data_IF_081010796193
#
_entry.id   IF_081010796193
#
_cell.length_a   1.000
_cell.length_b   1.000
_cell.length_c   1.000
_cell.angle_alpha   90.00
_cell.angle_beta   90.00
_cell.angle_gamma   90.00
#
_symmetry.space_group_name_H-M   'P 1'
#
loop_
_entity.id
_entity.type
_entity.pdbx_description
1 polymer ?
#
# COMPACT_ATOMS: atom_id res chain seq x y z
N UNK A 1 36.51 54.28 30.53
CA UNK A 1 35.73 54.26 29.35
C UNK A 1 35.13 52.65 28.97
N UNK A 2 33.75 52.51 29.22
CA UNK A 2 33.18 51.35 28.58
C UNK A 2 32.42 51.79 27.04
N UNK A 3 32.99 50.68 26.36
CA UNK A 3 32.14 50.74 24.88
C UNK A 3 31.12 50.01 24.86
N UNK A 4 30.47 51.20 24.62
CA UNK A 4 29.14 50.88 23.86
C UNK A 4 28.55 50.07 22.99
N UNK A 5 28.19 49.14 23.15
CA UNK A 5 27.51 47.71 22.65
C UNK A 5 26.20 48.53 21.20
N UNK A 6 26.46 48.42 20.32
CA UNK A 6 25.74 49.12 19.47
C UNK A 6 24.59 47.75 18.87
N UNK A 7 24.61 46.80 19.44
CA UNK A 7 24.20 45.58 18.51
C UNK A 7 22.55 44.65 19.04
N UNK A 8 21.56 45.43 19.78
CA UNK A 8 20.41 44.96 20.55
C UNK A 8 19.46 45.12 19.44
N UNK A 9 19.41 46.17 18.81
CA UNK A 9 18.17 46.89 17.81
C UNK A 9 18.59 45.51 16.58
N UNK A 10 19.83 45.38 15.86
CA UNK A 10 20.05 44.72 14.66
C UNK A 10 19.85 43.44 14.63
N UNK A 11 19.62 42.23 15.85
CA UNK A 11 19.63 41.34 16.53
C UNK A 11 17.54 40.83 16.07
N UNK A 12 17.03 42.03 16.94
CA UNK A 12 15.66 42.06 16.58
C UNK A 12 14.92 41.92 15.63
N UNK A 13 15.38 43.09 14.54
CA UNK A 13 15.15 42.76 13.07
C UNK A 13 15.07 41.57 12.61
N UNK A 14 16.35 41.58 12.50
CA UNK A 14 16.62 39.78 11.87
C UNK A 14 16.17 39.02 12.23
N UNK A 15 15.97 38.96 13.68
CA UNK A 15 14.74 37.47 14.38
C UNK A 15 13.58 37.63 13.72
N UNK A 16 12.96 39.15 13.44
CA UNK A 16 11.68 39.18 13.36
C UNK A 16 11.29 39.21 11.39
N UNK A 17 12.85 39.08 10.75
CA UNK A 17 12.69 39.00 8.94
C UNK A 17 12.43 37.23 9.01
N UNK A 18 13.41 36.60 9.84
CA UNK A 18 13.43 35.00 10.12
C UNK A 18 11.95 34.42 9.91
N UNK A 19 11.08 35.36 11.23
CA UNK A 19 9.87 35.18 11.67
C UNK A 19 8.73 35.13 10.60
N UNK A 20 8.66 36.17 9.87
CA UNK A 20 8.19 36.59 8.35
C UNK A 20 7.93 35.50 7.61
N UNK A 21 9.75 35.36 7.13
CA UNK A 21 9.91 34.18 5.79
C UNK A 21 9.29 32.81 6.65
N UNK A 22 9.24 32.35 7.25
CA UNK A 22 9.02 30.80 7.84
C UNK A 22 7.85 31.02 8.10
N UNK A 23 6.94 31.80 7.98
CA UNK A 23 4.55 31.98 7.87
C UNK A 23 4.52 31.98 6.28
N UNK A 24 5.57 32.60 5.10
CA UNK A 24 5.02 32.41 3.91
C UNK A 24 5.35 31.52 3.13
N UNK A 25 6.40 30.59 3.56
CA UNK A 25 6.79 29.15 3.07
C UNK A 25 5.66 28.25 3.61
N UNK A 26 4.91 28.61 4.62
CA UNK A 26 4.31 27.15 5.01
C UNK A 26 2.56 27.18 4.37
N UNK A 27 2.14 28.38 3.78
CA UNK A 27 1.08 28.22 2.63
C UNK A 27 1.03 27.89 1.56
N UNK A 28 2.01 27.77 1.05
CA UNK A 28 2.51 27.08 -0.54
C UNK A 28 2.45 25.97 -0.90
N UNK A 29 2.38 24.70 0.22
CA UNK A 29 1.58 23.67 -0.44
C UNK A 29 0.31 23.06 0.29
N UNK A 30 -1.00 23.66 -0.12
CA UNK A 30 -1.79 22.99 0.30
C UNK A 30 -2.09 22.39 -1.16
N UNK A 31 -1.19 21.72 -1.31
CA UNK A 31 -2.25 21.18 -2.94
C UNK A 31 -3.99 20.34 -1.98
N UNK A 32 -4.67 20.82 -3.07
CA UNK A 32 -6.19 20.47 -2.88
C UNK A 32 -6.40 19.29 -3.04
N UNK A 33 -7.29 18.72 -1.77
CA UNK A 33 -7.18 17.30 -1.56
C UNK A 33 -8.52 16.90 -2.33
N UNK A 34 -8.27 16.07 -3.49
CA UNK A 34 -9.45 15.82 -4.70
C UNK A 34 -10.28 14.80 -3.73
N UNK A 35 -11.11 15.03 -3.00
CA UNK A 35 -11.97 13.40 -2.46
C UNK A 35 -12.18 12.70 -3.40
N UNK A 36 -11.15 11.69 -2.99
CA UNK A 36 -11.15 10.57 -3.77
C UNK A 36 -12.40 9.67 -3.07
N UNK A 37 -12.63 9.02 -4.13
CA UNK A 37 -14.65 8.19 -4.03
C UNK A 37 -13.95 6.94 -2.84
N UNK A 38 -14.62 7.28 -1.54
CA UNK A 38 -14.60 6.66 -0.17
C UNK A 38 -15.32 4.65 -1.10
N UNK A 39 -13.72 3.75 -1.72
CA UNK A 39 -14.58 2.45 -1.99
C UNK A 39 -14.99 1.63 -0.79
N UNK A 40 -16.42 1.00 -0.56
CA UNK A 40 -16.98 0.19 0.26
C UNK A 40 -15.58 -0.65 0.64
N UNK A 41 -15.15 -0.37 1.59
CA UNK A 41 -14.30 -1.61 2.71
C UNK A 41 -15.00 -2.69 2.47
N UNK A 42 -14.93 -3.80 1.99
CA UNK A 42 -15.57 -4.97 2.24
C UNK A 42 -14.44 -5.24 3.64
N UNK A 43 -14.81 -5.67 4.91
CA UNK A 43 -14.63 -6.11 6.21
C UNK A 43 -13.68 -6.90 5.55
N UNK A 44 -12.17 -6.84 5.44
CA UNK A 44 -11.19 -7.94 5.89
C UNK A 44 -11.17 -8.19 7.42
N UNK A 45 -11.78 -9.50 7.79
CA UNK A 45 -11.33 -9.60 8.96
C UNK A 45 -10.31 -8.61 9.06
N UNK A 46 -9.86 -8.30 10.68
CA UNK A 46 -8.66 -8.10 11.26
C UNK A 46 -7.73 -9.45 11.52
N UNK A 47 -6.53 -9.44 11.30
CA UNK A 47 -5.40 -10.17 11.48
C UNK A 47 -5.25 -10.36 12.75
N UNK A 48 -5.42 -11.35 13.64
CA UNK A 48 -5.28 -12.27 14.84
C UNK A 48 -4.22 -11.18 16.08
N UNK A 49 -2.91 -10.51 15.22
CA UNK A 49 -1.66 -10.18 15.28
C UNK A 49 -2.19 -8.79 15.87
N UNK A 50 -2.88 -7.98 14.76
CA UNK A 50 -3.61 -6.57 15.26
C UNK A 50 -5.10 -6.83 15.95
N UNK A 51 -5.04 -7.83 16.59
CA UNK A 51 -6.31 -8.11 17.54
C UNK A 51 -5.45 -7.90 19.24
N UNK A 52 -4.54 -8.92 19.17
CA UNK A 52 -4.02 -9.39 20.34
C UNK A 52 -2.99 -8.61 20.81
N UNK A 53 -2.38 -8.24 20.08
CA UNK A 53 -0.98 -7.60 20.18
C UNK A 53 -1.29 -5.87 20.14
N UNK A 54 -0.49 -5.40 21.54
CA UNK A 54 -0.45 -3.55 20.97
C UNK A 54 0.36 -3.54 19.84
N UNK A 55 0.60 -1.55 19.20
CA UNK A 55 1.33 -1.57 18.11
C UNK A 55 2.86 -1.78 18.34
N UNK A 56 3.43 -1.48 19.07
CA UNK A 56 4.51 -1.52 19.84
C UNK A 56 5.27 -3.43 19.79
N UNK A 57 4.34 -4.13 20.37
CA UNK A 57 4.57 -5.40 20.41
C UNK A 57 4.47 -6.19 18.87
N UNK A 58 3.75 -5.35 17.64
CA UNK A 58 3.90 -5.54 16.48
C UNK A 58 4.97 -4.98 15.89
N UNK A 59 5.07 -3.95 15.76
CA UNK A 59 6.55 -3.47 15.63
C UNK A 59 7.61 -4.12 15.81
N UNK A 60 7.87 -4.53 16.90
CA UNK A 60 8.85 -5.52 17.69
C UNK A 60 9.22 -6.57 17.01
N UNK A 61 8.06 -7.34 16.60
CA UNK A 61 7.74 -8.43 15.95
C UNK A 61 8.39 -8.81 14.46
N UNK A 62 7.72 -7.80 13.84
CA UNK A 62 7.90 -6.99 12.51
C UNK A 62 9.62 -7.02 12.25
N UNK A 63 10.09 -6.49 13.57
CA UNK A 63 11.50 -6.48 13.51
C UNK A 63 12.40 -7.79 13.45
N UNK A 64 11.88 -8.56 14.53
CA UNK A 64 12.62 -9.60 14.71
C UNK A 64 12.46 -10.64 13.45
N UNK A 65 11.45 -10.71 12.80
CA UNK A 65 11.14 -11.12 11.38
C UNK A 65 12.47 -11.20 10.58
N UNK A 66 12.62 -9.86 10.69
CA UNK A 66 13.18 -8.72 9.13
C UNK A 66 14.65 -9.65 9.38
N UNK A 67 14.94 -9.22 11.02
CA UNK A 67 16.50 -9.82 11.09
C UNK A 67 16.50 -10.99 10.94
N UNK A 68 15.77 -11.59 11.30
CA UNK A 68 16.05 -13.56 11.77
C UNK A 68 15.91 -13.97 9.83
N UNK A 69 15.39 -13.13 8.92
CA UNK A 69 14.86 -13.49 7.79
C UNK A 69 16.54 -12.59 6.64
N UNK A 70 17.05 -11.85 7.25
CA UNK A 70 17.99 -11.05 6.36
C UNK A 70 19.09 -12.01 7.31
N UNK A 71 19.31 -12.91 8.27
CA UNK A 71 20.29 -13.67 8.63
C UNK A 71 19.90 -15.35 8.09
N UNK A 72 19.28 -15.15 7.08
CA UNK A 72 18.90 -16.47 6.27
C UNK A 72 18.16 -17.34 6.76
N UNK A 73 17.72 -17.26 8.37
CA UNK A 73 16.84 -18.46 8.89
C UNK A 73 15.71 -18.99 8.05
N UNK A 74 15.33 -20.17 8.31
CA UNK A 74 13.84 -20.38 7.59
C UNK A 74 12.75 -20.58 7.66
N UNK A 75 12.09 -20.49 7.09
CA UNK A 75 10.59 -20.09 7.37
C UNK A 75 9.84 -20.85 8.45
N UNK A 76 10.44 -22.21 9.04
CA UNK A 76 9.84 -22.62 9.75
C UNK A 76 10.85 -22.28 11.76
N UNK A 77 12.00 -21.73 11.48
CA UNK A 77 12.75 -21.61 12.29
C UNK A 77 12.09 -20.02 12.75
N UNK A 78 11.93 -19.08 11.57
CA UNK A 78 10.99 -17.64 12.16
C UNK A 78 9.68 -17.81 12.27
N UNK A 79 8.50 -18.79 12.15
CA UNK A 79 7.63 -19.46 12.54
C UNK A 79 7.80 -20.09 14.38
N UNK A 80 9.13 -20.64 14.72
CA UNK A 80 9.28 -21.46 15.98
C UNK A 80 9.33 -19.58 16.28
N UNK A 81 10.14 -18.93 16.16
CA UNK A 81 10.79 -17.45 17.07
C UNK A 81 9.04 -16.47 16.94
N UNK A 82 8.42 -16.25 16.10
CA UNK A 82 7.04 -15.56 16.69
C UNK A 82 5.88 -16.03 17.30
N UNK A 83 6.27 -17.54 17.71
CA UNK A 83 5.09 -18.21 18.55
C UNK A 83 5.74 -18.29 19.75
N UNK A 84 7.33 -17.98 19.74
CA UNK A 84 8.01 -17.92 21.40
C UNK A 84 8.00 -16.60 21.51
N UNK A 85 7.87 -15.73 20.53
CA UNK A 85 7.72 -14.27 21.09
C UNK A 85 6.04 -14.06 22.00
N UNK A 86 4.91 -14.58 20.85
CA UNK A 86 3.98 -14.00 21.21
C UNK A 86 3.74 -15.33 22.86
N UNK A 87 4.14 -16.01 23.11
CA UNK A 87 4.04 -16.76 24.02
C UNK A 87 4.62 -16.32 25.53
N UNK A 88 5.13 -15.24 25.23
CA UNK A 88 6.02 -14.30 26.38
C UNK A 88 5.31 -13.11 26.52
N UNK A 89 5.14 -12.70 25.34
CA UNK A 89 3.91 -11.22 25.57
C UNK A 89 2.66 -11.70 26.05
N UNK A 90 2.22 -12.20 25.63
CA UNK A 90 0.26 -12.39 26.09
C UNK A 90 0.17 -14.05 27.17
N UNK A 91 -0.42 -13.30 28.37
CA UNK A 91 -0.82 -14.31 29.47
C UNK A 91 -1.14 -15.74 28.56
N UNK A 92 -1.34 -16.66 29.21
CA UNK A 92 -1.49 -18.24 29.10
C UNK A 92 -3.15 -18.45 28.42
N UNK A 93 -4.11 -17.60 28.88
CA UNK A 93 -5.27 -17.86 28.45
C UNK A 93 -5.34 -17.05 27.40
N UNK A 94 -5.18 -15.77 27.03
CA UNK A 94 -4.96 -14.94 25.68
C UNK A 94 -4.30 -15.53 24.71
N UNK A 95 -3.12 -16.14 24.91
CA UNK A 95 -2.57 -17.28 24.21
C UNK A 95 -3.10 -18.40 23.47
N UNK A 96 -4.06 -18.76 23.90
CA UNK A 96 -4.79 -19.90 23.41
C UNK A 96 -5.70 -19.53 22.72
N UNK A 97 -6.44 -18.01 23.16
CA UNK A 97 -7.65 -17.30 22.62
C UNK A 97 -6.80 -16.90 20.71
N UNK A 98 -5.79 -16.50 20.99
CA UNK A 98 -4.94 -16.27 19.79
C UNK A 98 -4.47 -16.90 19.07
N UNK A 99 -3.94 -18.47 19.64
CA UNK A 99 -3.93 -19.96 18.40
C UNK A 99 -5.33 -20.31 18.00
N UNK A 100 -6.91 -19.90 18.48
CA UNK A 100 -7.79 -20.82 17.94
C UNK A 100 -8.14 -19.39 17.31
N UNK A 101 -7.66 -18.05 17.00
CA UNK A 101 -8.39 -16.88 16.30
C UNK A 101 -7.15 -16.95 14.79
N UNK A 102 -5.99 -17.05 15.05
CA UNK A 102 -4.99 -17.30 14.29
C UNK A 102 -5.32 -18.77 12.97
N UNK A 103 -6.01 -20.14 13.80
CA UNK A 103 -5.96 -20.99 13.00
C UNK A 103 -7.37 -20.44 12.03
N UNK A 104 -8.54 -20.18 12.95
CA UNK A 104 -9.65 -20.01 11.88
C UNK A 104 -9.48 -19.17 10.61
N UNK A 105 -8.61 -17.84 11.02
CA UNK A 105 -8.15 -16.97 10.05
C UNK A 105 -7.64 -17.36 9.13
N UNK A 106 -6.54 -18.27 9.34
CA UNK A 106 -5.56 -18.97 8.38
C UNK A 106 -6.24 -19.51 7.36
N UNK A 107 -7.65 -20.74 8.16
CA UNK A 107 -8.40 -21.34 7.22
C UNK A 107 -9.01 -21.09 6.58
N UNK A 108 -9.78 -19.26 6.57
CA UNK A 108 -10.76 -18.70 5.95
C UNK A 108 -9.92 -18.34 4.80
N UNK A 109 -8.38 -17.92 4.93
CA UNK A 109 -7.61 -17.44 4.36
C UNK A 109 -7.37 -18.04 2.87
N UNK A 110 -7.32 -19.80 3.05
CA UNK A 110 -6.71 -20.17 2.60
C UNK A 110 -7.81 -21.07 2.23
N UNK A 111 -9.27 -20.56 2.40
CA UNK A 111 -10.56 -21.23 1.82
C UNK A 111 -10.98 -20.01 0.40
N UNK A 112 -10.27 -18.82 0.32
CA UNK A 112 -10.36 -17.86 -0.20
C UNK A 112 -9.65 -17.98 -1.52
N UNK A 113 -8.31 -19.05 -1.20
CA UNK A 113 -7.62 -19.13 -2.01
C UNK A 113 -7.44 -20.59 -2.78
N UNK A 114 -8.52 -21.21 -2.28
CA UNK A 114 -8.90 -22.70 -3.03
C UNK A 114 -9.47 -22.13 -4.53
N UNK A 115 -9.42 -22.63 -5.53
CA UNK A 115 -9.74 -22.94 -6.94
C UNK A 115 -11.20 -23.61 -6.71
N UNK A 116 -12.05 -22.49 -6.66
CA UNK A 116 -13.35 -21.96 -7.04
C UNK A 116 -12.72 -21.68 -8.72
N UNK A 117 -12.90 -22.04 -9.63
CA UNK A 117 -12.95 -21.19 -11.00
C UNK A 117 -13.36 -20.00 -11.40
N UNK A 118 -12.31 -19.56 -10.91
CA UNK A 118 -12.55 -17.82 -11.21
C UNK A 118 -13.31 -17.75 -12.51
N UNK A 119 -14.57 -17.85 -13.13
CA UNK A 119 -15.15 -17.48 -13.83
C UNK A 119 -14.73 -16.26 -14.86
N UNK A 120 -13.62 -15.91 -15.21
CA UNK A 120 -13.13 -15.09 -16.09
C UNK A 120 -14.65 -13.85 -16.28
N UNK A 121 -14.51 -12.99 -16.09
CA UNK A 121 -15.62 -11.92 -16.70
C UNK A 121 -15.59 -12.21 -18.14
N UNK A 122 -16.80 -12.70 -18.43
CA UNK A 122 -17.06 -13.02 -19.78
C UNK A 122 -16.72 -11.67 -21.24
N UNK A 123 -16.98 -10.27 -20.50
CA UNK A 123 -17.36 -9.30 -21.18
C UNK A 123 -16.55 -9.02 -22.06
N UNK A 124 -14.66 -9.10 -22.12
CA UNK A 124 -13.80 -8.27 -22.45
C UNK A 124 -13.27 -9.40 -23.89
N UNK A 125 -13.47 -10.76 -23.58
CA UNK A 125 -12.65 -12.12 -24.56
C UNK A 125 -14.31 -12.20 -25.66
N UNK A 126 -15.48 -11.83 -25.15
CA UNK A 126 -16.38 -11.79 -25.58
C UNK A 126 -16.73 -10.73 -26.78
N UNK A 127 -16.34 -9.80 -26.38
CA UNK A 127 -16.10 -8.63 -27.63
C UNK A 127 -15.00 -9.29 -28.71
N UNK A 128 -14.17 -9.22 -28.03
CA UNK A 128 -12.71 -9.73 -29.02
C UNK A 128 -13.55 -11.21 -29.98
N UNK A 129 -14.31 -11.91 -29.70
CA UNK A 129 -14.80 -13.14 -30.06
C UNK A 129 -15.98 -12.45 -31.24
N UNK A 130 -16.81 -11.50 -30.98
CA UNK A 130 -17.81 -10.65 -31.28
C UNK A 130 -17.65 -10.16 -32.32
N UNK A 131 -16.19 -9.57 -32.55
CA UNK A 131 -15.81 -8.68 -33.72
C UNK A 131 -14.65 -9.56 -34.05
N UNK A 132 -14.33 -10.62 -33.50
CA UNK A 132 -13.17 -11.70 -34.16
C UNK A 132 -14.08 -12.35 -35.46
N UNK A 133 -15.09 -13.12 -35.02
CA UNK A 133 -15.66 -14.27 -35.72
C UNK A 133 -16.89 -13.95 -36.72
N UNK A 134 -17.27 -11.75 -36.91
CA UNK A 134 -17.75 -11.79 -38.08
C UNK A 134 -16.69 -11.45 -38.89
N UNK A 135 -16.14 -12.54 -39.55
CA UNK A 135 -15.61 -13.14 -40.76
C UNK A 135 -15.90 -11.84 -41.98
N UNK A 136 -14.94 -11.23 -42.61
CA UNK A 136 -15.51 -10.01 -43.62
C UNK A 136 -15.08 -8.61 -43.46
N UNK A 137 -14.18 -8.20 -42.92
CA UNK A 137 -13.44 -6.95 -43.12
C UNK A 137 -12.59 -7.05 -44.17
N UNK A 138 -12.15 -7.29 -45.35
CA UNK A 138 -11.05 -7.67 -46.31
C UNK A 138 -10.08 -5.85 -46.01
N UNK A 139 -9.73 -6.19 -44.96
CA UNK A 139 -8.81 -4.97 -44.81
C UNK A 139 -7.71 -4.43 -46.00
N UNK A 140 -7.43 -5.44 -46.91
CA UNK A 140 -6.74 -5.44 -48.18
C UNK A 140 -7.39 -4.34 -49.13
N UNK A 141 -8.66 -4.07 -48.69
CA UNK A 141 -9.26 -2.99 -49.68
C UNK A 141 -9.13 -1.55 -48.87
N UNK A 142 -9.32 -1.55 -48.08
CA UNK A 142 -8.20 -0.10 -47.09
C UNK A 142 -7.30 0.28 -47.50
N UNK A 143 -6.35 -0.60 -47.84
CA UNK A 143 -5.10 -0.38 -47.60
C UNK A 143 -4.51 -0.04 -49.64
N UNK A 144 -5.46 -0.94 -50.13
CA UNK A 144 -5.29 -0.88 -51.70
C UNK A 144 -6.11 0.71 -52.13
N UNK A 145 -7.46 1.06 -51.12
CA UNK A 145 -8.04 2.27 -51.65
C UNK A 145 -6.92 3.55 -51.42
N UNK A 146 -6.46 3.58 -49.81
CA UNK A 146 -5.37 4.88 -49.32
C UNK A 146 -4.41 4.62 -49.84
N UNK A 147 -3.45 3.33 -50.51
CA UNK A 147 -2.32 3.48 -51.78
C UNK A 147 -2.69 4.17 -52.33
N UNK A 148 -3.35 4.04 -53.38
CA UNK A 148 -4.19 4.59 -54.58
C UNK A 148 -4.39 5.65 -54.73
N UNK A 149 -4.94 6.58 -53.78
CA UNK A 149 -5.31 8.08 -53.36
C UNK A 149 -3.95 8.53 -53.15
N UNK A 150 -3.04 7.77 -52.32
CA UNK A 150 -1.57 8.58 -52.26
C UNK A 150 -0.62 8.64 -53.14
N UNK A 151 -1.16 7.99 -54.29
CA UNK A 151 -0.31 8.04 -55.85
C UNK A 151 -0.77 8.76 -56.88
N UNK A 152 -1.62 9.16 -56.67
CA UNK A 152 -2.61 10.60 -57.45
C UNK A 152 -2.37 11.86 -56.88
N UNK A 153 -1.70 12.27 -55.60
CA UNK A 153 -0.93 13.32 -55.58
C UNK A 153 0.62 13.38 -56.38
#
# INVERSE_FOLDING_TARGET
MPLRSPNRLFSVFLLLHIFLLCTVLAEVNRVPEVAQPVRPTRGCPLSPYATYLSQDQQETLHELVTEARQQGADESTVKLHIDKYISKVLPPQKYAEFQEAFERFEANRREKRSTEEKKIPKKVFDLVDQYSGSVDTDYSKFYKDNVRKLRRL
#
